data_IF_319114266670
#
_entry.id   IF_319114266670
#
_cell.length_a   1.000
_cell.length_b   1.000
_cell.length_c   1.000
_cell.angle_alpha   90.00
_cell.angle_beta   90.00
_cell.angle_gamma   90.00
#
_symmetry.space_group_name_H-M   'P 1'
#
loop_
_entity.id
_entity.type
_entity.pdbx_description
1 polymer ?
#
# COMPACT_ATOMS: atom_id res chain seq x y z
N UNK A 1 -28.09 -1.18 -22.81
CA UNK A 1 -27.19 -2.58 -23.75
C UNK A 1 -26.21 -0.83 -22.48
N UNK A 2 -24.94 -2.24 -22.20
CA UNK A 2 -24.24 -1.87 -21.18
C UNK A 2 -22.90 -1.45 -22.56
N UNK A 3 -22.33 0.03 -22.51
CA UNK A 3 -21.55 0.28 -23.60
C UNK A 3 -20.31 -0.22 -22.59
N UNK A 4 -19.28 -0.95 -24.14
CA UNK A 4 -17.81 -1.22 -23.67
C UNK A 4 -16.90 -0.59 -22.40
N UNK A 5 -16.97 1.12 -23.17
CA UNK A 5 -16.27 2.09 -22.82
C UNK A 5 -16.61 2.34 -21.13
N UNK A 6 -17.65 2.36 -20.91
CA UNK A 6 -18.23 2.45 -19.44
C UNK A 6 -17.80 1.16 -18.44
N UNK A 7 -18.08 -0.06 -19.25
CA UNK A 7 -17.43 -1.15 -18.44
C UNK A 7 -15.58 -1.08 -17.85
N UNK A 8 -15.24 -0.70 -19.16
CA UNK A 8 -13.48 -0.42 -19.16
C UNK A 8 -13.45 0.66 -18.19
N UNK A 9 -13.97 1.46 -18.16
CA UNK A 9 -13.78 2.71 -16.97
C UNK A 9 -14.28 2.58 -15.72
N UNK A 10 -15.27 1.87 -15.17
CA UNK A 10 -15.80 0.89 -14.11
C UNK A 10 -14.65 -0.17 -13.53
N UNK A 11 -14.12 -0.66 -14.23
CA UNK A 11 -12.60 -2.16 -14.58
C UNK A 11 -11.67 -0.88 -14.09
N UNK A 12 -11.20 -0.01 -14.27
CA UNK A 12 -9.86 0.57 -14.33
C UNK A 12 -10.11 1.19 -13.34
N UNK A 13 -11.23 1.79 -12.10
CA UNK A 13 -11.73 2.23 -11.39
C UNK A 13 -11.32 1.70 -9.77
N UNK A 14 -12.12 0.12 -10.02
CA UNK A 14 -11.67 -1.18 -9.64
C UNK A 14 -10.58 -1.51 -9.22
N UNK A 15 -9.72 -1.52 -10.14
CA UNK A 15 -8.54 -1.83 -10.11
C UNK A 15 -7.55 -1.20 -9.79
N UNK A 16 -7.52 0.43 -9.94
CA UNK A 16 -7.00 1.35 -8.98
C UNK A 16 -7.22 0.92 -7.92
N UNK A 17 -8.42 1.47 -7.14
CA UNK A 17 -8.83 0.84 -5.80
C UNK A 17 -8.58 -0.24 -5.03
N UNK A 18 -8.73 -1.45 -6.00
CA UNK A 18 -7.77 -1.93 -5.76
C UNK A 18 -6.36 -2.59 -4.87
N UNK A 19 -5.69 -2.11 -6.03
CA UNK A 19 -4.34 -1.76 -5.85
C UNK A 19 -4.23 -0.59 -4.50
N UNK A 20 -4.64 0.39 -4.31
CA UNK A 20 -4.42 1.16 -3.56
C UNK A 20 -4.85 0.82 -1.67
N UNK A 21 -5.92 -0.15 -2.06
CA UNK A 21 -6.07 -1.27 -0.88
C UNK A 21 -5.39 -2.00 -0.38
N UNK A 22 -5.09 -2.44 -1.57
CA UNK A 22 -3.94 -3.94 -1.18
C UNK A 22 -2.50 -3.43 -0.63
N UNK A 23 -1.94 -2.50 -1.43
CA UNK A 23 -0.68 -1.60 -1.26
C UNK A 23 -1.08 -1.26 0.53
N UNK A 24 -1.74 -0.42 0.69
CA UNK A 24 -2.35 0.01 2.33
C UNK A 24 -1.89 -0.85 3.37
N UNK A 25 -2.88 -2.28 3.26
CA UNK A 25 -2.86 -3.61 4.05
C UNK A 25 -0.98 -4.25 3.99
N UNK A 26 -0.78 -4.70 2.80
CA UNK A 26 0.97 -4.85 2.56
C UNK A 26 1.72 -4.08 3.76
N UNK A 27 1.72 -2.32 3.39
CA UNK A 27 2.00 -1.78 4.11
C UNK A 27 2.03 -1.68 6.07
N UNK A 28 1.02 -1.96 5.79
CA UNK A 28 0.48 -2.12 7.52
C UNK A 28 1.04 -3.68 7.76
N UNK A 29 1.03 -4.74 7.13
CA UNK A 29 1.81 -5.69 7.82
C UNK A 29 3.25 -5.40 7.40
N UNK A 30 3.90 -5.03 6.44
CA UNK A 30 5.19 -4.42 6.55
C UNK A 30 5.77 -4.01 7.62
N UNK A 31 5.38 -2.70 8.34
CA UNK A 31 5.43 -1.61 9.38
C UNK A 31 5.04 -2.74 10.87
N UNK A 32 3.96 -3.76 10.69
CA UNK A 32 3.97 -4.46 11.79
C UNK A 32 5.08 -5.74 12.13
N UNK A 33 5.56 -6.07 11.04
CA UNK A 33 6.50 -7.10 11.01
C UNK A 33 7.91 -6.35 11.21
N UNK A 34 8.24 -4.95 10.94
CA UNK A 34 9.33 -4.37 11.08
C UNK A 34 9.36 -3.80 12.74
N UNK A 35 8.18 -2.99 13.43
CA UNK A 35 8.17 -3.06 14.86
C UNK A 35 7.89 -4.51 15.88
N UNK A 36 7.38 -5.56 15.46
CA UNK A 36 7.36 -6.51 16.27
C UNK A 36 8.97 -7.55 16.06
N UNK A 37 10.07 -7.35 14.91
CA UNK A 37 10.95 -7.66 15.12
C UNK A 37 12.18 -6.36 15.90
N UNK A 38 11.94 -5.65 15.28
CA UNK A 38 13.10 -4.11 16.41
C UNK A 38 12.13 -4.84 17.71
N UNK A 39 11.36 -4.84 17.96
CA UNK A 39 10.96 -4.24 19.79
C UNK A 39 11.42 -6.00 20.30
N UNK A 40 11.89 -6.94 19.65
CA UNK A 40 11.58 -8.37 20.38
C UNK A 40 13.22 -8.39 20.37
N UNK A 41 14.05 -8.03 19.58
CA UNK A 41 15.59 -8.03 19.02
C UNK A 41 16.11 -7.21 19.30
N UNK A 42 15.89 -5.92 19.62
CA UNK A 42 16.17 -4.54 19.94
C UNK A 42 17.57 -4.20 19.22
N UNK A 43 16.98 -4.63 17.92
CA UNK A 43 17.97 -4.34 16.62
C UNK A 43 17.34 -4.28 15.70
N UNK A 44 18.12 -3.17 14.72
CA UNK A 44 17.07 -2.98 13.53
C UNK A 44 17.51 -4.02 12.31
N UNK A 45 16.28 -4.38 11.44
CA UNK A 45 16.35 -5.64 10.72
C UNK A 45 17.30 -5.18 9.88
N UNK A 46 17.79 -3.84 9.36
CA UNK A 46 19.22 -3.50 8.54
C UNK A 46 20.23 -4.27 9.01
N UNK A 47 20.30 -4.53 10.17
CA UNK A 47 21.88 -5.04 10.35
C UNK A 47 22.48 -6.43 10.19
N UNK A 48 23.58 -6.32 9.83
CA UNK A 48 24.38 -7.39 9.19
C UNK A 48 23.71 -8.88 9.98
N UNK A 49 23.17 -9.74 8.98
CA UNK A 49 22.77 -10.99 9.66
C UNK A 49 21.28 -10.99 9.75
N UNK A 50 20.84 -9.81 10.05
CA UNK A 50 19.29 -10.39 10.60
C UNK A 50 18.08 -9.78 9.74
N UNK A 51 18.23 -9.45 8.22
CA UNK A 51 17.39 -9.60 7.59
C UNK A 51 16.28 -10.94 7.12
N UNK A 52 17.51 -11.85 7.29
CA UNK A 52 16.72 -13.10 7.39
C UNK A 52 15.41 -13.50 8.80
N UNK A 53 15.60 -13.52 9.35
CA UNK A 53 14.88 -13.18 10.50
C UNK A 53 13.85 -12.25 10.52
N UNK A 54 14.08 -11.04 10.09
CA UNK A 54 13.13 -10.49 9.85
C UNK A 54 11.92 -10.67 8.73
N UNK A 55 12.67 -11.42 7.43
CA UNK A 55 11.66 -11.94 6.61
C UNK A 55 10.73 -12.84 7.10
N UNK A 56 11.22 -13.64 7.72
CA UNK A 56 10.56 -14.93 8.48
C UNK A 56 9.14 -14.22 9.39
N UNK A 57 9.45 -13.25 10.19
CA UNK A 57 8.60 -12.71 11.14
C UNK A 57 8.00 -11.56 9.88
N UNK A 58 8.20 -11.27 8.94
CA UNK A 58 7.14 -10.51 7.55
C UNK A 58 6.41 -11.70 7.10
N UNK A 59 6.87 -13.24 7.07
CA UNK A 59 6.40 -14.03 6.36
C UNK A 59 4.98 -14.89 6.88
N UNK A 60 4.76 -14.64 8.44
CA UNK A 60 3.79 -14.46 8.80
C UNK A 60 2.74 -13.85 9.23
N UNK A 61 3.35 -12.41 9.11
CA UNK A 61 2.11 -11.56 8.67
C UNK A 61 1.80 -11.48 7.23
N UNK A 62 2.28 -11.69 6.43
CA UNK A 62 2.00 -11.97 4.43
C UNK A 62 1.05 -13.06 5.17
N UNK A 63 1.23 -14.01 5.56
CA UNK A 63 0.43 -15.17 5.56
C UNK A 63 -1.00 -14.48 5.92
N UNK A 64 -1.13 -13.94 7.41
CA UNK A 64 -1.60 -13.14 7.78
C UNK A 64 -3.00 -12.25 6.84
N UNK A 65 -1.89 -11.23 6.44
CA UNK A 65 -2.60 -10.47 4.93
C UNK A 65 -3.32 -11.37 4.12
N UNK A 66 -2.86 -12.64 3.69
CA UNK A 66 -3.91 -13.09 3.05
C UNK A 66 -5.20 -13.43 3.38
N UNK A 67 -5.55 -13.49 4.36
CA UNK A 67 -6.80 -14.05 5.20
C UNK A 67 -7.42 -12.95 4.90
N UNK A 68 -7.22 -11.66 5.20
CA UNK A 68 -7.59 -10.27 4.94
C UNK A 68 -8.22 -10.10 3.48
N UNK A 69 -7.86 -11.02 2.66
CA UNK A 69 -8.52 -10.65 1.18
C UNK A 69 -9.90 -10.51 0.93
N UNK A 70 -10.89 -10.93 1.77
CA UNK A 70 -12.28 -10.33 1.32
C UNK A 70 -12.42 -9.51 2.00
N UNK A 71 -11.44 -9.04 2.94
CA UNK A 71 -11.87 -7.66 3.61
C UNK A 71 -11.59 -6.98 2.65
N UNK A 72 -10.74 -7.17 1.65
CA UNK A 72 -9.90 -5.77 0.90
C UNK A 72 -10.80 -5.40 -0.50
N UNK A 73 -11.58 -6.74 -0.60
CA UNK A 73 -12.75 -6.80 -1.70
C UNK A 73 -13.69 -5.72 -1.67
N UNK A 74 -14.16 -5.78 -0.34
CA UNK A 74 -15.33 -5.00 0.99
C UNK A 74 -14.61 -3.50 0.71
N UNK A 75 -14.07 -3.47 0.89
CA UNK A 75 -13.13 -1.80 1.82
C UNK A 75 -13.28 -1.26 -0.17
N UNK A 76 -12.40 -2.51 -0.77
CA UNK A 76 -12.00 -1.57 -2.60
C UNK A 76 -13.37 -1.30 -3.08
N UNK A 77 -14.88 -2.45 -3.05
CA UNK A 77 -15.77 -1.65 -3.57
C UNK A 77 -17.00 -0.62 -2.75
N UNK A 78 -16.61 -0.19 -1.32
CA UNK A 78 -16.88 0.82 -0.95
C UNK A 78 -15.60 1.81 -0.69
N UNK A 79 -14.39 2.05 -2.01
CA UNK A 79 -13.45 3.38 -1.75
C UNK A 79 -13.75 3.97 -3.50
N UNK A 80 -14.25 2.88 -4.32
CA UNK A 80 -14.68 3.00 -5.70
C UNK A 80 -15.02 4.27 -5.93
N UNK A 81 -16.24 4.73 -5.40
CA UNK A 81 -16.77 5.71 -5.60
C UNK A 81 -15.75 6.80 -5.53
N UNK A 82 -14.95 6.96 -4.31
CA UNK A 82 -14.44 7.99 -3.88
C UNK A 82 -13.02 8.30 -4.61
N UNK A 83 -12.14 6.97 -5.34
CA UNK A 83 -11.46 7.23 -6.24
C UNK A 83 -11.79 7.66 -7.78
N UNK A 84 -13.07 7.48 -8.22
CA UNK A 84 -13.64 7.56 -9.33
C UNK A 84 -13.42 8.95 -9.19
N UNK A 85 -14.48 9.96 -8.04
CA UNK A 85 -14.98 11.22 -7.95
C UNK A 85 -13.28 11.87 -8.02
N UNK A 86 -11.90 11.19 -6.83
CA UNK A 86 -10.99 11.82 -7.35
C UNK A 86 -9.90 12.24 -8.62
N UNK A 87 -10.24 11.08 -9.78
CA UNK A 87 -9.43 10.80 -10.63
C UNK A 87 -10.35 11.96 -11.95
N UNK A 88 -12.03 12.00 -11.80
CA UNK A 88 -12.51 13.25 -12.61
C UNK A 88 -12.41 14.64 -12.31
N UNK A 89 -12.09 14.45 -10.63
CA UNK A 89 -11.67 16.03 -10.31
C UNK A 89 -10.06 16.05 -11.23
N UNK A 90 -9.38 15.28 -11.18
CA UNK A 90 -7.43 15.19 -11.75
C UNK A 90 -7.73 15.55 -13.41
N UNK A 91 -8.94 15.20 -14.06
CA UNK A 91 -9.41 15.54 -15.11
C UNK A 91 -9.74 16.95 -15.77
N UNK A 92 -10.60 17.14 -14.88
CA UNK A 92 -11.20 18.42 -14.93
C UNK A 92 -10.20 19.44 -14.64
N UNK A 93 -9.16 19.83 -13.91
CA UNK A 93 -7.72 20.33 -12.78
C UNK A 93 -6.94 20.42 -14.02
N UNK A 94 -6.80 19.33 -14.38
CA UNK A 94 -5.48 19.78 -15.61
C UNK A 94 -6.04 19.13 -17.30
N UNK A 95 -7.04 19.32 -17.49
CA UNK A 95 -7.73 19.06 -18.78
C UNK A 95 -7.29 18.00 -19.69
N UNK A 96 -6.93 16.37 -19.10
CA UNK A 96 -6.27 15.66 -19.05
C UNK A 96 -7.39 14.57 -19.69
N UNK A 97 -6.99 14.03 -20.91
CA UNK A 97 -8.07 12.96 -21.69
C UNK A 97 -8.16 11.87 -19.97
N UNK A 98 -9.55 11.50 -19.91
CA UNK A 98 -9.79 10.30 -19.01
C UNK A 98 -8.59 9.27 -18.71
N UNK A 99 -8.03 8.63 -19.85
CA UNK A 99 -7.39 7.60 -19.93
C UNK A 99 -5.76 8.07 -19.00
N UNK A 100 -4.96 9.17 -19.33
CA UNK A 100 -3.86 9.81 -18.48
C UNK A 100 -4.29 10.18 -17.29
N UNK A 101 -5.76 10.79 -16.82
CA UNK A 101 -6.05 10.88 -15.59
C UNK A 101 -5.87 9.53 -15.09
N UNK A 102 -6.32 8.35 -15.43
CA UNK A 102 -6.89 7.00 -14.23
C UNK A 102 -4.84 6.57 -14.51
N UNK A 103 -4.07 6.69 -15.46
CA UNK A 103 -2.89 6.21 -15.89
C UNK A 103 -2.09 7.12 -14.02
N UNK A 104 -2.21 8.24 -14.20
CA UNK A 104 -1.41 8.93 -13.56
C UNK A 104 -1.71 8.59 -11.90
N UNK A 105 -3.07 8.54 -11.62
CA UNK A 105 -3.60 7.99 -10.24
C UNK A 105 -3.00 7.27 -10.08
N UNK A 106 -2.99 5.99 -10.93
CA UNK A 106 -2.45 4.69 -10.71
C UNK A 106 -0.79 4.42 -10.40
N UNK A 107 -0.25 5.22 -11.12
CA UNK A 107 1.16 5.47 -10.62
C UNK A 107 1.60 6.58 -9.32
N UNK A 108 0.75 7.32 -9.34
CA UNK A 108 0.79 8.26 -7.88
C UNK A 108 0.39 7.63 -6.55
N UNK A 109 -0.78 7.08 -6.72
CA UNK A 109 -1.33 5.87 -5.23
C UNK A 109 -0.35 4.45 -4.99
N UNK A 110 -0.50 4.11 -6.44
CA UNK A 110 0.08 2.85 -6.27
C UNK A 110 2.07 2.33 -5.67
N UNK A 111 2.24 3.59 -6.63
CA UNK A 111 3.65 3.62 -6.80
C UNK A 111 4.03 4.34 -5.40
N UNK A 112 4.37 5.86 -6.09
CA UNK A 112 4.02 6.83 -4.75
C UNK A 112 3.94 6.45 -3.64
N UNK A 113 2.65 6.88 -3.40
CA UNK A 113 2.02 6.60 -2.22
C UNK A 113 2.63 5.52 -1.47
N UNK A 114 2.62 4.14 -1.83
CA UNK A 114 3.32 2.81 -1.53
C UNK A 114 3.96 2.86 -0.61
N UNK A 115 5.36 3.77 -1.79
CA UNK A 115 6.63 4.07 -0.99
C UNK A 115 6.80 4.63 0.03
N UNK A 116 5.57 6.11 -0.30
CA UNK A 116 5.44 6.68 0.64
C UNK A 116 4.97 5.79 2.46
N UNK A 117 3.88 5.12 2.21
CA UNK A 117 3.60 4.78 3.29
C UNK A 117 4.61 3.45 4.12
N UNK A 118 5.16 3.02 3.34
CA UNK A 118 6.10 1.78 3.66
C UNK A 118 7.22 2.71 4.26
N UNK A 119 7.33 3.41 4.16
CA UNK A 119 8.90 4.91 4.31
C UNK A 119 8.27 5.16 5.79
N UNK A 120 7.55 5.68 5.48
CA UNK A 120 6.47 6.39 7.11
C UNK A 120 6.49 5.18 8.06
N UNK A 121 5.38 4.22 7.42
CA UNK A 121 5.29 3.13 8.47
C UNK A 121 6.90 2.21 9.04
N UNK A 122 7.50 2.35 8.42
CA UNK A 122 9.14 1.92 8.53
C UNK A 122 9.63 2.93 9.95
N UNK A 123 9.31 4.09 9.74
CA UNK A 123 9.89 5.21 10.33
C UNK A 123 8.84 5.42 11.79
N UNK A 124 8.23 5.21 12.02
CA UNK A 124 7.27 4.95 12.75
C UNK A 124 7.22 3.86 13.87
N UNK A 125 7.31 2.28 13.05
CA UNK A 125 7.62 1.09 13.37
C UNK A 125 9.15 1.49 14.66
N UNK A 126 9.79 2.24 13.93
CA UNK A 126 11.54 2.35 14.32
C UNK A 126 11.26 2.53 15.47
N UNK A 127 10.56 3.90 15.40
CA UNK A 127 10.61 5.34 16.38
C UNK A 127 9.87 4.60 17.86
N UNK A 128 8.30 3.82 17.59
CA UNK A 128 7.72 3.22 18.72
C UNK A 128 8.93 2.01 19.04
N UNK A 129 9.74 1.33 18.51
CA UNK A 129 10.65 0.17 18.63
C UNK A 129 11.84 0.95 19.78
N UNK A 130 11.89 2.07 19.73
CA UNK A 130 13.44 2.90 20.14
C UNK A 130 14.46 2.43 19.10
N UNK A 131 14.03 1.43 18.02
CA UNK A 131 15.21 1.15 17.19
C UNK A 131 15.61 1.91 16.60
N UNK A 132 17.29 3.01 15.80
CA UNK A 132 17.13 3.55 14.72
C UNK A 132 17.15 2.29 13.41
N UNK A 133 16.41 3.18 12.21
CA UNK A 133 16.23 2.15 11.23
C UNK A 133 17.75 1.88 10.42
N UNK A 134 18.13 2.88 10.16
CA UNK A 134 19.96 2.15 9.98
C UNK A 134 20.67 1.81 11.07
N UNK A 135 21.11 0.73 10.97
CA UNK A 135 22.31 0.12 11.86
C UNK A 135 23.10 1.13 11.71
N UNK A 136 23.66 2.37 12.82
CA UNK A 136 24.67 2.96 12.93
C UNK A 136 26.03 1.73 13.18
N UNK A 137 26.84 1.90 11.87
CA UNK A 137 28.03 1.34 11.99
C UNK A 137 28.91 1.38 13.07
#
# INVERSE_FOLDING_TARGET
KMDRAKLAALGSAALLTYGAVSNFFMATMWALSWYTFSWKNQISPLAPGQFKGFLAVYAGFWVLNNLLRPLRFVITAAMTPFFDAFVERLEKRFSMPKSRAYLSVVLIVNVFGTLSVISLGTLVASLCAGVPIWAVA
#
